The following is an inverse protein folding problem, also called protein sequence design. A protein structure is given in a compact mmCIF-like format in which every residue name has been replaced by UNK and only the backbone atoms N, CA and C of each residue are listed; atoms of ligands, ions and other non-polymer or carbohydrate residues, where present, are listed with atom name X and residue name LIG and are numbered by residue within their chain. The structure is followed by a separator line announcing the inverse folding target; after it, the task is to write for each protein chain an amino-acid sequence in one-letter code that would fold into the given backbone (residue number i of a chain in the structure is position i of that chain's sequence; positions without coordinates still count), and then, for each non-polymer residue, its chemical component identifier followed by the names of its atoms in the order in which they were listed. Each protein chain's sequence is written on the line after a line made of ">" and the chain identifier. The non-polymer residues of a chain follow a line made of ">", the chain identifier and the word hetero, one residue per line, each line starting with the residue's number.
data_IF_776097851851
#
_entry.id   IF_776097851851
#
_cell.length_a   1.000
_cell.length_b   1.000
_cell.length_c   1.000
_cell.angle_alpha   90.00
_cell.angle_beta   90.00
_cell.angle_gamma   90.00
#
_symmetry.space_group_name_H-M   'P 1'
#
loop_
_entity.id
_entity.type
_entity.pdbx_description
1 polymer ?
#
# COMPACT_ATOMS: atom_id res chain seq x y z
N UNK A 1 40.77 -13.66 5.51
CA UNK A 1 40.55 -12.89 4.58
C UNK A 1 39.09 -12.91 3.87
N UNK A 2 38.50 -11.80 4.83
CA UNK A 2 36.48 -12.23 4.88
C UNK A 2 36.41 -11.52 3.72
N UNK A 3 35.36 -11.85 3.06
CA UNK A 3 34.73 -11.35 1.56
C UNK A 3 33.52 -10.18 2.22
N UNK A 4 34.04 -9.30 2.57
CA UNK A 4 33.11 -8.30 2.91
C UNK A 4 31.81 -8.86 1.84
N UNK A 5 30.63 -8.59 2.16
CA UNK A 5 29.33 -8.46 1.07
C UNK A 5 29.08 -7.18 0.54
N UNK A 6 29.56 -6.51 -0.23
CA UNK A 6 29.06 -5.35 -0.43
C UNK A 6 28.17 -4.85 -1.03
N UNK A 7 27.14 -4.59 -0.19
CA UNK A 7 25.85 -3.99 -1.49
C UNK A 7 26.08 -4.18 -2.43
N UNK A 8 25.55 -4.67 -3.68
CA UNK A 8 25.38 -4.13 -4.60
C UNK A 8 25.02 -2.68 -4.77
N UNK A 9 25.43 -1.75 -4.99
CA UNK A 9 25.55 -0.39 -5.39
C UNK A 9 25.75 -0.65 -6.52
N UNK A 10 24.71 -0.18 -7.62
CA UNK A 10 24.78 -0.16 -8.76
C UNK A 10 25.88 0.65 -8.95
N UNK A 11 26.64 0.42 -10.02
CA UNK A 11 27.87 1.42 -10.33
C UNK A 11 27.53 3.22 -10.75
N UNK A 12 25.66 3.26 -10.89
CA UNK A 12 25.30 4.84 -10.82
C UNK A 12 24.92 5.08 -9.56
N UNK A 13 25.09 4.62 -8.68
CA UNK A 13 24.64 5.27 -7.14
C UNK A 13 23.30 5.14 -6.81
N UNK A 14 22.58 3.77 -7.68
CA UNK A 14 21.11 3.45 -7.61
C UNK A 14 21.02 2.22 -6.64
N UNK A 15 20.05 2.93 -5.75
CA UNK A 15 19.52 1.84 -4.24
C UNK A 15 18.31 1.06 -5.07
N UNK A 16 18.23 -0.64 -4.50
CA UNK A 16 17.68 -1.32 -5.10
C UNK A 16 17.33 -2.41 -4.10
N UNK A 17 15.86 -2.99 -3.95
CA UNK A 17 15.81 -3.59 -3.46
C UNK A 17 16.31 -4.99 -3.96
N UNK A 18 17.07 -6.29 -3.28
CA UNK A 18 17.73 -7.41 -3.72
C UNK A 18 16.49 -8.39 -4.15
N UNK A 19 15.60 -8.12 -3.38
CA UNK A 19 14.40 -9.14 -3.17
C UNK A 19 12.86 -8.79 -3.27
N UNK A 20 11.85 -9.24 -4.03
CA UNK A 20 10.56 -8.84 -4.22
C UNK A 20 10.27 -8.64 -2.66
N UNK A 21 9.47 -7.83 -2.16
CA UNK A 21 8.51 -7.28 -1.57
C UNK A 21 7.31 -8.36 -1.62
N UNK A 22 6.27 -8.10 -0.81
CA UNK A 22 5.02 -9.73 -0.94
C UNK A 22 3.71 -8.45 -0.72
N UNK A 23 3.11 -8.60 -1.52
CA UNK A 23 1.52 -7.56 -0.93
C UNK A 23 0.74 -8.96 -0.51
N UNK A 24 0.88 -8.89 0.67
CA UNK A 24 0.16 -9.72 1.99
C UNK A 24 -1.35 -9.67 1.23
N UNK A 25 -1.98 -8.11 1.23
CA UNK A 25 -3.50 -8.48 1.35
C UNK A 25 -3.80 -6.76 0.95
N UNK A 26 -4.90 -7.22 -0.01
CA UNK A 26 -5.73 -5.65 -0.21
C UNK A 26 -7.88 -6.15 0.07
N UNK A 27 -8.05 -5.07 1.04
CA UNK A 27 -9.17 -5.31 1.02
C UNK A 27 -9.95 -4.05 1.47
N UNK A 28 -11.36 -3.83 1.36
CA UNK A 28 -11.97 -2.95 1.85
C UNK A 28 -12.86 -3.94 3.41
N UNK A 29 -13.12 -2.84 4.14
CA UNK A 29 -13.76 -3.36 5.47
C UNK A 29 -14.83 -3.79 5.19
N UNK A 30 -16.01 -2.51 3.50
CA UNK A 30 -16.99 -3.12 3.69
C UNK A 30 -17.29 -3.03 1.89
N UNK A 31 -17.77 -3.89 1.20
CA UNK A 31 -17.91 -4.37 -0.13
C UNK A 31 -18.80 -3.92 -1.41
N UNK A 32 -19.81 -3.36 -0.13
CA UNK A 32 -20.71 -2.83 -1.09
C UNK A 32 -21.33 -1.74 -1.68
N UNK A 33 -21.39 -0.96 -2.89
CA UNK A 33 -21.60 -0.14 -3.54
C UNK A 33 -22.34 0.85 -2.42
N UNK A 34 -21.60 2.46 -2.63
CA UNK A 34 -22.10 3.66 -1.81
C UNK A 34 -21.85 2.84 -0.09
N UNK A 35 -22.16 2.19 0.20
CA UNK A 35 -21.26 1.76 1.91
C UNK A 35 -20.46 2.82 2.23
N UNK A 36 -21.08 3.38 3.70
CA UNK A 36 -20.12 4.46 4.32
C UNK A 36 -20.21 4.15 5.73
N UNK A 37 -19.14 4.13 6.73
CA UNK A 37 -18.05 3.98 6.23
C UNK A 37 -17.04 3.34 5.92
N UNK A 38 -16.19 3.49 4.61
CA UNK A 38 -15.43 2.57 4.18
C UNK A 38 -13.71 2.39 4.54
N UNK A 39 -13.04 1.82 5.50
CA UNK A 39 -11.60 1.78 4.81
C UNK A 39 -10.63 0.41 4.15
N UNK A 40 -9.73 0.95 3.68
CA UNK A 40 -9.46 0.49 2.11
C UNK A 40 -8.25 -0.35 3.33
N UNK A 41 -7.30 -1.04 2.71
CA UNK A 41 -6.35 -1.27 3.46
C UNK A 41 -5.67 -2.13 2.43
N UNK A 42 -4.01 -2.28 2.38
CA UNK A 42 -2.83 -2.57 1.87
C UNK A 42 -2.10 -3.07 2.60
N UNK A 43 -1.44 -4.87 3.05
CA UNK A 43 -0.39 -5.33 3.45
C UNK A 43 0.51 -5.11 2.59
N UNK A 44 1.72 -4.94 3.06
CA UNK A 44 2.67 -5.18 2.09
C UNK A 44 4.02 -5.79 3.29
N UNK A 45 4.38 -6.81 2.93
CA UNK A 45 5.65 -7.83 4.06
C UNK A 45 6.69 -6.85 3.44
N UNK A 46 7.64 -6.42 4.19
CA UNK A 46 9.21 -6.76 3.71
C UNK A 46 10.05 -7.52 4.39
N UNK A 47 10.20 -8.64 3.26
CA UNK A 47 10.93 -9.81 3.91
C UNK A 47 12.56 -9.06 4.46
N UNK A 48 12.76 -9.70 5.70
CA UNK A 48 13.82 -9.90 6.47
C UNK A 48 15.14 -10.12 5.39
N UNK A 49 14.89 -11.06 4.12
CA UNK A 49 15.94 -10.97 3.24
C UNK A 49 16.72 -9.73 2.76
N UNK A 50 15.75 -8.72 2.71
CA UNK A 50 15.98 -7.29 2.10
C UNK A 50 17.60 -6.82 2.49
N UNK A 51 18.51 -6.26 1.69
CA UNK A 51 19.14 -5.42 2.18
C UNK A 51 18.96 -4.16 2.50
N UNK A 52 17.60 -3.52 1.54
CA UNK A 52 17.24 -2.28 1.35
C UNK A 52 16.31 -2.20 2.65
N UNK A 53 15.72 -0.80 3.32
CA UNK A 53 14.46 -0.77 3.80
C UNK A 53 14.08 -0.35 3.28
N UNK A 54 12.24 -0.12 3.36
CA UNK A 54 11.78 0.26 2.45
C UNK A 54 11.56 2.11 2.85
N UNK A 55 11.61 2.43 1.65
CA UNK A 55 11.39 4.24 1.98
C UNK A 55 9.87 4.87 1.47
N UNK A 56 9.42 4.18 0.24
CA UNK A 56 8.23 4.64 -0.36
C UNK A 56 7.35 3.73 -0.56
N UNK A 57 6.15 4.00 -0.96
CA UNK A 57 4.91 2.69 -1.34
C UNK A 57 4.00 3.99 -2.21
N UNK A 58 4.04 3.75 -3.40
CA UNK A 58 2.69 4.12 -4.42
C UNK A 58 2.02 2.68 -4.44
N UNK A 59 0.42 3.28 -4.15
CA UNK A 59 -0.93 2.69 -4.33
C UNK A 59 -1.73 3.40 -5.51
N UNK A 60 -1.45 2.78 -6.74
CA UNK A 60 -2.66 3.51 -8.10
C UNK A 60 -3.80 3.08 -7.84
N UNK A 61 -5.03 4.05 -7.87
CA UNK A 61 -6.50 3.62 -7.74
C UNK A 61 -6.50 3.66 -9.54
N UNK A 62 -7.29 2.26 -9.66
CA UNK A 62 -8.49 1.75 -10.75
C UNK A 62 -9.08 3.19 -10.69
N UNK A 63 -8.40 3.56 -12.80
CA UNK A 63 -9.34 4.26 -13.68
C UNK A 63 -10.57 3.69 -14.38
N UNK A 64 -10.45 2.31 -14.25
CA UNK A 64 -11.40 2.11 -15.59
C UNK A 64 -12.73 2.18 -15.15
N UNK A 65 -13.32 2.85 -14.43
CA UNK A 65 -14.54 3.01 -13.92
C UNK A 65 -14.90 4.36 -14.07
N UNK A 66 -13.54 5.49 -14.59
CA UNK A 66 -14.18 6.68 -14.79
C UNK A 66 -14.51 7.42 -13.66
N UNK A 67 -15.22 8.66 -13.67
CA UNK A 67 -16.29 9.36 -12.79
C UNK A 67 -17.34 8.72 -11.63
N UNK A 68 -17.46 7.16 -11.79
CA UNK A 68 -17.59 6.25 -11.70
C UNK A 68 -17.37 5.40 -10.17
N UNK A 69 -15.93 5.67 -10.60
CA UNK A 69 -14.76 4.46 -9.96
C UNK A 69 -14.62 4.91 -8.53
N UNK A 70 -13.38 4.75 -7.68
CA UNK A 70 -13.42 5.08 -6.25
C UNK A 70 -12.77 6.58 -6.84
N UNK A 71 -13.04 7.24 -5.82
CA UNK A 71 -12.71 8.82 -5.74
C UNK A 71 -10.90 8.35 -4.96
N UNK A 72 -10.24 9.09 -5.01
CA UNK A 72 -8.88 9.47 -4.49
C UNK A 72 -9.03 9.51 -3.21
N UNK A 73 -8.90 8.94 -2.33
CA UNK A 73 -8.89 9.67 -0.67
C UNK A 73 -8.21 11.03 -0.26
N UNK A 74 -8.48 11.75 0.62
CA UNK A 74 -8.03 13.47 1.08
C UNK A 74 -6.43 12.44 1.67
N UNK A 75 -5.15 13.32 1.42
CA UNK A 75 -4.26 12.62 1.94
C UNK A 75 -4.06 12.66 3.27
N UNK A 76 -4.94 13.50 4.33
CA UNK A 76 -5.45 13.25 6.17
C UNK A 76 -5.92 11.79 5.86
N UNK A 77 -6.51 11.61 5.35
CA UNK A 77 -7.16 10.05 6.39
C UNK A 77 -6.37 8.55 5.30
N UNK A 78 -5.07 9.52 5.35
CA UNK A 78 -4.26 8.09 5.00
C UNK A 78 -3.12 8.19 6.04
N UNK A 79 -3.25 6.68 6.48
CA UNK A 79 -2.21 6.22 7.58
C UNK A 79 -1.52 4.73 6.74
N UNK A 80 -0.30 4.91 7.65
CA UNK A 80 0.84 3.95 7.53
C UNK A 80 1.20 3.41 8.94
N UNK A 81 1.20 2.05 9.14
CA UNK A 81 1.62 1.79 10.22
C UNK A 81 1.87 0.01 10.31
N UNK A 82 2.55 -0.37 11.64
CA UNK A 82 2.75 -2.22 11.69
C UNK A 82 1.10 -2.65 11.85
N UNK A 83 0.58 -3.81 11.48
CA UNK A 83 -0.88 -4.21 12.45
C UNK A 83 -0.17 -5.33 13.10
N UNK A 84 -1.20 -5.22 14.21
CA UNK A 84 -1.25 -6.54 14.89
C UNK A 84 -1.62 -7.73 14.57
N UNK A 85 -2.18 -7.53 13.77
CA UNK A 85 -2.78 -9.22 12.65
C UNK A 85 -2.69 -8.77 11.19
N UNK A 86 -1.93 -8.96 10.14
CA UNK A 86 -2.01 -8.88 9.13
C UNK A 86 -2.84 -9.02 7.70
N UNK A 87 -4.15 -9.93 8.41
CA UNK A 87 -4.70 -10.32 7.65
C UNK A 87 -6.68 -10.09 8.19
N UNK A 88 -6.41 -8.73 8.91
CA UNK A 88 -8.10 -8.55 9.30
C UNK A 88 -8.69 -7.76 8.68
N UNK A 89 -9.81 -8.09 8.37
CA UNK A 89 -11.09 -7.24 7.43
C UNK A 89 -11.92 -5.99 8.61
N UNK A 90 -10.95 -5.44 9.14
CA UNK A 90 -11.44 -4.69 10.05
C UNK A 90 -10.74 -3.47 10.36
N UNK A 91 -11.43 -1.79 10.73
CA UNK A 91 -10.42 -1.05 11.00
C UNK A 91 -9.00 -1.72 12.12
N UNK A 92 -7.85 -1.55 12.11
CA UNK A 92 -7.05 -2.01 12.82
C UNK A 92 -6.19 -0.95 14.11
N UNK A 93 -6.33 -1.69 15.44
CA UNK A 93 -5.42 -0.74 16.13
C UNK A 93 -3.79 -1.13 15.93
N UNK A 94 -3.16 0.12 15.48
CA UNK A 94 -1.78 -0.34 15.03
C UNK A 94 -0.97 -0.53 16.53
N UNK A 95 0.15 -1.88 15.96
CA UNK A 95 0.99 -2.11 17.32
C UNK A 95 2.26 -1.39 16.93
N UNK A 96 1.91 -0.23 15.90
CA UNK A 96 2.74 0.70 15.86
C UNK A 96 2.55 1.79 14.66
N UNK A 97 2.42 3.46 14.74
CA UNK A 97 2.17 4.58 13.92
C UNK A 97 3.64 4.24 13.10
N UNK A 98 3.31 4.39 11.79
CA UNK A 98 4.62 4.79 10.89
C UNK A 98 4.37 6.13 10.78
N UNK A 99 5.35 7.68 10.43
CA UNK A 99 5.49 8.40 10.01
C UNK A 99 5.49 8.60 8.52
N UNK A 100 4.73 9.01 7.70
CA UNK A 100 4.87 9.11 6.40
C UNK A 100 4.76 10.18 5.90
N UNK A 101 4.86 10.89 5.22
CA UNK A 101 4.50 12.18 4.21
C UNK A 101 4.12 11.67 2.91
N UNK A 102 2.24 11.88 3.11
CA UNK A 102 1.10 11.47 2.34
C UNK A 102 1.00 12.66 1.16
N UNK A 103 0.84 12.45 -0.19
CA UNK A 103 0.68 13.27 -1.31
C UNK A 103 -0.07 12.08 -1.99
N UNK A 104 -1.43 13.05 -2.43
CA UNK A 104 -2.52 12.14 -3.29
C UNK A 104 -2.61 12.80 -4.38
N UNK A 105 -2.09 12.40 -5.48
CA UNK A 105 -2.25 13.24 -7.04
C UNK A 105 -2.54 12.16 -8.47
N UNK A 106 -3.88 12.80 -8.54
CA UNK A 106 -4.75 11.98 -9.67
C UNK A 106 -4.86 10.42 -8.89
N UNK A 107 -4.95 9.36 -9.75
CA UNK A 107 -4.83 8.17 -8.86
C UNK A 107 -3.82 7.42 -8.33
N UNK A 108 -3.43 8.24 -7.83
CA UNK A 108 -1.63 7.52 -6.96
C UNK A 108 -2.16 8.28 -5.46
N UNK A 109 -1.69 7.33 -4.63
CA UNK A 109 -1.47 7.55 -3.19
C UNK A 109 -0.19 7.22 -3.03
N UNK A 110 1.04 8.23 -2.83
CA UNK A 110 2.22 8.28 -2.87
C UNK A 110 2.50 8.57 -1.02
N UNK A 111 2.91 7.21 -0.35
CA UNK A 111 3.79 7.45 0.92
C UNK A 111 5.16 7.60 1.07
N UNK A 112 5.58 8.20 1.67
CA UNK A 112 7.40 8.54 1.67
C UNK A 112 7.60 7.94 3.49
N UNK A 113 7.81 7.39 4.01
CA UNK A 113 7.90 6.87 5.31
C UNK A 113 9.35 8.04 5.72
N UNK A 114 9.48 8.85 6.79
CA UNK A 114 10.35 9.54 7.77
C UNK A 114 10.97 8.97 7.99
N UNK A 115 11.05 7.91 8.46
CA UNK A 115 11.58 6.93 9.21
C UNK A 115 11.49 5.48 8.08
N UNK A 116 12.59 4.94 7.28
CA UNK A 116 12.77 4.11 6.76
C UNK A 116 12.36 2.33 7.44
N UNK A 117 11.22 1.68 6.85
CA UNK A 117 10.94 0.80 7.43
C UNK A 117 11.37 -0.75 6.96
N UNK A 118 12.53 -1.14 8.24
CA UNK A 118 13.43 -1.98 8.40
C UNK A 118 12.67 -3.23 7.28
N UNK A 119 13.46 -3.96 7.07
CA UNK A 119 13.42 -5.25 6.66
C UNK A 119 13.34 -5.78 7.95
N UNK A 120 12.03 -7.18 7.45
CA UNK A 120 11.53 -7.84 8.22
C UNK A 120 10.22 -7.38 8.89
N UNK A 121 9.96 -6.23 8.66
CA UNK A 121 8.49 -5.35 9.10
C UNK A 121 7.34 -6.07 7.66
N UNK A 122 6.07 -5.86 8.30
CA UNK A 122 4.57 -5.76 8.07
C UNK A 122 4.28 -4.21 8.05
N UNK A 123 3.57 -3.67 6.69
CA UNK A 123 3.36 -2.54 6.82
C UNK A 123 2.23 -2.40 6.22
N UNK A 124 0.62 -1.83 6.98
CA UNK A 124 -0.21 -1.71 6.49
C UNK A 124 -0.33 -0.38 6.16
N UNK A 125 -1.21 -0.06 4.97
CA UNK A 125 -1.42 1.24 4.51
C UNK A 125 -3.28 1.62 4.94
N UNK A 126 -3.40 2.17 5.33
CA UNK A 126 -5.04 2.53 4.87
C UNK A 126 -5.71 3.77 4.63
N UNK A 127 -6.76 4.06 3.96
CA UNK A 127 -6.86 4.81 4.16
C UNK A 127 -8.76 4.87 4.26
N UNK A 128 -9.54 6.05 4.94
CA UNK A 128 -10.64 6.22 5.48
C UNK A 128 -11.12 7.15 6.58
N UNK A 129 -12.32 7.28 6.89
CA UNK A 129 -13.17 6.55 6.00
C UNK A 129 -13.53 7.36 5.02
N UNK A 130 -14.04 6.74 3.80
CA UNK A 130 -14.23 6.76 2.45
C UNK A 130 -16.36 6.32 2.13
N UNK A 131 -17.03 6.29 1.04
CA UNK A 131 -17.84 5.53 0.67
C UNK A 131 -17.03 5.00 -0.44
N UNK A 132 -17.88 3.79 -0.32
CA UNK A 132 -17.80 2.56 -1.85
C UNK A 132 -18.31 3.61 -3.04
N UNK A 133 -17.03 3.36 -4.31
CA UNK A 133 -18.17 3.77 -5.43
C UNK A 133 -19.35 3.30 -5.61
N UNK A 134 -20.44 4.29 -6.40
CA UNK A 134 -21.67 3.69 -7.11
C UNK A 134 -21.47 2.30 -8.12
N UNK A 135 -20.13 2.19 -8.60
CA UNK A 135 -20.34 1.07 -9.59
C UNK A 135 -19.69 -0.20 -8.98
N UNK A 136 -20.48 -1.13 -8.82
CA UNK A 136 -20.13 -2.56 -8.78
C UNK A 136 -19.17 -3.26 -9.81
N UNK A 137 -17.87 -4.06 -9.53
CA UNK A 137 -17.15 -4.77 -10.02
C UNK A 137 -15.85 -4.96 -9.37
N UNK A 138 -14.74 -5.72 -10.18
CA UNK A 138 -13.23 -5.84 -9.76
C UNK A 138 -12.41 -4.78 -9.68
N UNK A 139 -12.17 -4.25 -8.52
CA UNK A 139 -11.25 -3.00 -8.57
C UNK A 139 -9.80 -3.21 -8.47
N UNK A 140 -8.85 -3.22 -9.35
CA UNK A 140 -8.05 -3.37 -9.68
C UNK A 140 -6.93 -2.26 -8.91
N UNK A 141 -5.66 -2.60 -8.05
CA UNK A 141 -5.01 -1.69 -7.51
C UNK A 141 -3.53 -1.98 -7.54
N UNK A 142 -2.43 -1.36 -8.43
CA UNK A 142 -1.24 -1.64 -8.43
C UNK A 142 -0.59 -1.01 -6.68
N UNK A 143 0.43 -2.12 -6.62
CA UNK A 143 1.39 -1.68 -5.56
C UNK A 143 2.92 -1.58 -5.90
N UNK A 144 3.63 -0.23 -6.02
CA UNK A 144 5.26 -0.42 -6.54
C UNK A 144 5.43 0.70 -5.09
N UNK A 145 6.74 -0.58 -4.66
CA UNK A 145 7.63 0.17 -3.31
C UNK A 145 9.13 0.17 -4.17
N UNK A 146 9.68 1.91 -3.27
CA UNK A 146 10.80 1.87 -3.16
C UNK A 146 11.88 1.88 -2.27
N UNK A 147 13.37 1.73 -2.42
CA UNK A 147 14.35 1.59 -0.99
C UNK A 147 13.71 2.72 -0.74
N UNK A 148 14.57 3.15 0.39
CA UNK A 148 15.35 4.28 1.09
C UNK A 148 16.94 4.46 0.08
N UNK A 149 16.97 5.94 -0.17
CA UNK A 149 18.53 5.88 -0.84
C UNK A 149 18.50 7.36 -2.07
N UNK A 150 19.62 7.53 -1.96
CA UNK A 150 19.29 8.88 -2.88
C UNK A 150 18.91 8.76 -4.66
N UNK A 151 19.14 7.20 -5.10
CA UNK A 151 18.37 7.05 -6.09
C UNK A 151 17.44 5.65 -6.19
N UNK A 152 16.47 5.64 -5.58
CA UNK A 152 15.71 4.77 -5.33
C UNK A 152 14.91 4.42 -6.86
N UNK A 153 15.17 2.75 -6.68
CA UNK A 153 14.59 1.92 -8.35
C UNK A 153 13.64 1.22 -7.74
N UNK A 154 12.42 1.53 -8.55
CA UNK A 154 10.89 0.89 -8.00
C UNK A 154 11.09 -0.43 -8.07
N UNK A 155 10.33 -1.05 -7.71
CA UNK A 155 9.67 -2.38 -7.58
C UNK A 155 8.13 -2.66 -7.58
N UNK A 156 7.67 -3.23 -8.41
CA UNK A 156 6.34 -3.88 -8.90
C UNK A 156 6.35 -4.54 -7.31
N UNK A 157 5.43 -4.81 -6.50
CA UNK A 157 4.94 -5.26 -5.51
C UNK A 157 3.56 -6.68 -5.77
N UNK A 158 2.79 -6.11 -6.25
CA UNK A 158 1.25 -6.91 -6.75
C UNK A 158 0.42 -5.74 -7.00
N UNK A 159 -0.81 -6.81 -7.22
CA UNK A 159 -2.04 -6.22 -7.88
C UNK A 159 -3.40 -6.60 -7.08
N UNK A 160 -3.21 -5.71 -5.99
CA UNK A 160 -4.84 -5.73 -4.58
C UNK A 160 -5.96 -5.49 -5.56
N UNK A 161 -6.65 -6.70 -5.42
CA UNK A 161 -7.97 -6.77 -6.06
C UNK A 161 -8.98 -6.73 -5.10
N UNK A 162 -9.70 -5.53 -5.30
CA UNK A 162 -11.12 -5.43 -4.45
C UNK A 162 -12.64 -5.32 -4.89
N UNK A 163 -13.04 -6.41 -4.74
CA UNK A 163 -14.30 -6.42 -5.37
C UNK A 163 -16.17 -5.67 -4.78
N UNK A 164 -16.71 -4.90 -5.47
CA UNK A 164 -17.66 -4.42 -4.85
C UNK A 164 -18.14 -4.52 -5.67
N UNK A 165 -19.58 -5.00 -4.53
CA UNK A 165 -21.01 -5.54 -4.96
C UNK A 165 -21.90 -4.58 -4.78
N UNK A 166 -23.03 -5.07 -5.84
CA UNK A 166 -24.29 -4.48 -5.67
C UNK A 166 -24.99 -5.25 -4.46
N UNK A 167 -25.33 -5.02 -3.71
CA UNK A 167 -26.12 -5.02 -2.42
C UNK A 167 -27.51 -5.76 -2.82
N UNK A 168 -27.47 -7.28 -2.43
CA UNK A 168 -29.03 -7.85 -2.83
C UNK A 168 -30.01 -7.07 -2.20
N UNK A 169 -30.76 -6.80 -2.88
CA UNK A 169 -31.78 -5.80 -2.96
C UNK A 169 -33.17 -7.13 -2.20
N UNK A 170 -33.13 -6.63 -1.11
CA UNK A 170 -34.15 -7.65 -0.41
C UNK A 170 -35.38 -6.79 -0.43
N UNK A 171 -36.24 -6.40 -1.06
CA UNK A 171 -37.17 -6.71 -1.17
C UNK A 171 -38.46 -7.32 -1.44
#
# INVERSE_FOLDING_TARGET
>A
MGLSANALEFSNGETAFNGPLRLLRAAATETTIESYPVYYQFTVEVPASLDEPLGRLIIAIPTEFGDFGLRPPNPNVVRAFVPTAPYVKAPQYPARELSADVQVAGAQVMLSFREPVAPGSVVTVEWGPLRNPPQDGLYQYEVTAFPSGPAPRSQYVGLGRITIRRGGGGR
#
